data_IF_779367651917
#
_entry.id   IF_779367651917
#
_cell.length_a   1.000
_cell.length_b   1.000
_cell.length_c   1.000
_cell.angle_alpha   90.00
_cell.angle_beta   90.00
_cell.angle_gamma   90.00
#
_symmetry.space_group_name_H-M   'P 1'
#
loop_
_entity.id
_entity.type
_entity.pdbx_description
1 polymer ?
#
# COMPACT_ATOMS: atom_id res chain seq x y z
N UNK A 1 -7.60 1.05 -1.24
CA UNK A 1 -7.05 0.35 -2.42
C UNK A 1 -6.59 1.09 -3.50
N UNK A 2 -5.30 1.00 -4.07
CA UNK A 2 -4.65 1.84 -4.96
C UNK A 2 -4.27 1.15 -5.98
N UNK A 3 -4.25 -0.38 -5.63
CA UNK A 3 -3.88 -1.30 -6.78
C UNK A 3 -4.55 -2.47 -7.04
N UNK A 4 -5.73 -2.27 -6.68
CA UNK A 4 -7.12 -2.95 -7.17
C UNK A 4 -7.01 -4.75 -6.90
N UNK A 5 -5.90 -4.73 -5.97
CA UNK A 5 -5.31 -6.39 -5.44
C UNK A 5 -6.19 -6.66 -4.37
N UNK A 6 -7.27 -6.66 -4.22
CA UNK A 6 -8.48 -6.58 -3.01
C UNK A 6 -8.09 -8.51 -3.08
N UNK A 7 -8.30 -9.11 -3.80
CA UNK A 7 -8.70 -10.50 -4.04
C UNK A 7 -7.72 -11.47 -2.72
N UNK A 8 -6.26 -10.92 -3.26
CA UNK A 8 -5.06 -12.16 -2.46
C UNK A 8 -4.95 -11.68 -1.01
N UNK A 9 -5.48 -9.98 -0.47
CA UNK A 9 -5.43 -9.53 0.17
C UNK A 9 -6.68 -10.52 1.35
N UNK A 10 -7.65 -10.24 0.60
CA UNK A 10 -9.03 -11.02 1.09
C UNK A 10 -9.24 -12.37 1.35
N UNK A 11 -7.88 -13.27 0.48
CA UNK A 11 -8.21 -14.53 0.69
C UNK A 11 -6.83 -14.69 1.83
N UNK A 12 -5.72 -13.87 2.03
CA UNK A 12 -5.00 -13.71 3.41
C UNK A 12 -5.48 -13.62 4.47
N UNK A 13 -6.31 -12.57 4.60
CA UNK A 13 -7.08 -12.49 5.87
C UNK A 13 -8.19 -13.26 6.22
N UNK A 14 -8.67 -13.87 5.15
CA UNK A 14 -9.70 -15.39 5.85
C UNK A 14 -8.82 -16.04 6.42
N UNK A 15 -7.58 -16.57 5.68
CA UNK A 15 -6.50 -17.96 5.97
C UNK A 15 -6.16 -17.32 7.65
N UNK A 16 -5.87 -16.07 7.61
CA UNK A 16 -5.55 -15.56 9.22
C UNK A 16 -6.92 -15.85 10.18
N UNK A 17 -7.80 -15.38 9.77
CA UNK A 17 -9.10 -15.63 10.28
C UNK A 17 -9.65 -16.95 10.68
N UNK A 18 -9.36 -17.60 9.84
CA UNK A 18 -9.28 -18.94 9.75
C UNK A 18 -8.49 -19.97 11.30
N UNK A 19 -7.26 -19.41 11.10
CA UNK A 19 -6.23 -20.10 11.61
C UNK A 19 -6.95 -19.96 12.99
N UNK A 20 -7.09 -18.31 13.82
CA UNK A 20 -7.41 -17.58 15.35
C UNK A 20 -8.60 -18.07 15.10
N UNK A 21 -9.68 -18.75 14.54
CA UNK A 21 -10.98 -19.56 15.02
C UNK A 21 -10.67 -20.73 15.52
N UNK A 22 -10.28 -21.60 14.37
CA UNK A 22 -9.11 -22.84 15.37
C UNK A 22 -8.46 -22.45 16.55
N UNK A 23 -7.69 -21.52 16.67
CA UNK A 23 -7.14 -21.53 17.81
C UNK A 23 -7.78 -21.45 19.11
N UNK A 24 -8.87 -20.36 19.08
CA UNK A 24 -9.70 -19.87 19.91
C UNK A 24 -10.37 -21.50 20.16
N UNK A 25 -11.11 -21.82 18.86
CA UNK A 25 -12.04 -23.31 19.54
C UNK A 25 -10.94 -24.50 20.17
N UNK A 26 -9.45 -24.52 19.85
CA UNK A 26 -9.16 -25.74 20.62
C UNK A 26 -8.26 -25.21 22.45
N UNK A 27 -8.57 -23.88 22.38
CA UNK A 27 -7.93 -23.35 23.74
C UNK A 27 -9.23 -23.04 24.74
N UNK A 28 -10.70 -22.84 23.88
CA UNK A 28 -12.17 -22.66 24.74
C UNK A 28 -12.21 -21.33 25.31
N UNK A 29 -11.07 -20.45 24.42
CA UNK A 29 -10.24 -19.27 24.61
C UNK A 29 -11.06 -18.35 23.12
N UNK A 30 -12.70 -17.69 23.81
CA UNK A 30 -12.98 -16.98 22.79
C UNK A 30 -13.25 -15.65 23.42
N UNK A 31 -12.05 -14.90 24.09
CA UNK A 31 -12.04 -13.37 24.96
C UNK A 31 -11.74 -12.34 23.64
N UNK A 32 -12.08 -11.22 24.14
CA UNK A 32 -11.45 -10.35 22.98
C UNK A 32 -9.92 -10.86 22.59
N UNK A 33 -9.10 -10.82 23.69
CA UNK A 33 -7.96 -10.61 23.45
C UNK A 33 -6.99 -11.81 22.42
N UNK A 34 -7.60 -13.03 22.75
CA UNK A 34 -7.56 -13.77 22.05
C UNK A 34 -8.10 -14.07 20.22
N UNK A 35 -8.82 -13.02 20.09
CA UNK A 35 -9.42 -12.92 18.64
C UNK A 35 -8.60 -11.74 17.87
N UNK A 36 -7.98 -11.14 19.23
CA UNK A 36 -7.55 -9.50 18.57
C UNK A 36 -5.76 -10.98 18.05
N UNK A 37 -5.10 -11.26 18.26
CA UNK A 37 -4.47 -12.05 17.43
C UNK A 37 -5.15 -12.31 15.66
N UNK A 38 -5.83 -12.09 15.23
CA UNK A 38 -6.38 -11.77 13.95
C UNK A 38 -5.77 -10.22 13.68
N UNK A 39 -5.99 -8.93 14.01
CA UNK A 39 -5.43 -7.71 13.97
C UNK A 39 -4.06 -7.57 13.62
N UNK A 40 -3.69 -8.50 15.08
CA UNK A 40 -2.43 -8.31 14.90
C UNK A 40 -1.17 -8.83 13.30
N UNK A 41 -1.96 -10.22 13.22
CA UNK A 41 -1.26 -10.96 12.57
C UNK A 41 -1.43 -10.69 11.05
N UNK A 42 -2.13 -10.05 11.07
CA UNK A 42 -3.46 -8.98 9.62
C UNK A 42 -2.12 -8.35 9.47
N UNK A 43 -1.93 -7.16 10.45
CA UNK A 43 -1.50 -6.09 10.42
C UNK A 43 0.39 -6.38 10.07
N UNK A 44 1.06 -7.55 10.63
CA UNK A 44 2.35 -8.06 10.61
C UNK A 44 2.69 -8.19 8.92
N UNK A 45 1.28 -9.01 8.27
CA UNK A 45 1.44 -9.56 7.22
C UNK A 45 1.44 -8.43 5.84
N UNK A 46 0.57 -7.50 5.71
CA UNK A 46 0.05 -6.77 4.88
C UNK A 46 -0.22 -5.27 5.51
N UNK A 47 -0.76 -5.32 6.71
CA UNK A 47 -1.40 -3.89 7.21
C UNK A 47 -0.20 -2.84 6.88
N UNK A 48 0.99 -2.71 7.59
CA UNK A 48 2.40 -1.83 7.28
C UNK A 48 2.09 -1.48 5.07
N UNK A 49 1.85 -2.54 4.90
CA UNK A 49 1.87 -1.45 3.44
C UNK A 49 0.88 -1.13 3.32
N UNK A 50 -0.39 -1.51 3.00
CA UNK A 50 -1.50 -0.66 3.29
C UNK A 50 -1.57 0.53 3.57
N UNK A 51 -1.18 1.26 5.18
CA UNK A 51 -0.62 2.27 5.22
C UNK A 51 0.18 2.77 4.28
N UNK A 52 1.14 2.29 4.11
CA UNK A 52 1.98 3.31 3.46
C UNK A 52 1.34 3.73 1.60
N UNK A 53 0.55 2.63 1.18
CA UNK A 53 -0.01 2.63 -0.35
C UNK A 53 -1.12 3.99 0.25
N UNK A 54 -2.16 3.79 1.05
CA UNK A 54 -2.57 4.89 1.72
C UNK A 54 -2.25 6.38 1.78
N UNK A 55 -0.93 6.45 1.91
CA UNK A 55 -0.48 8.02 2.19
C UNK A 55 0.54 7.66 0.41
N UNK A 56 1.17 7.14 0.04
CA UNK A 56 0.76 7.34 -1.49
C UNK A 56 -0.29 8.11 -2.01
N UNK A 57 -1.52 7.64 -1.99
CA UNK A 57 -2.34 7.79 -2.71
C UNK A 57 -3.05 9.08 -2.17
N UNK A 58 -3.07 9.53 -0.82
CA UNK A 58 -3.34 10.66 -0.64
C UNK A 58 -1.89 12.21 -1.08
N UNK A 59 -0.91 11.50 -1.77
CA UNK A 59 0.10 12.42 -2.47
C UNK A 59 -0.39 12.19 -3.56
N UNK A 60 -1.18 11.42 -4.16
CA UNK A 60 -1.29 11.23 -5.65
C UNK A 60 -3.04 12.12 -5.59
N UNK A 61 -3.56 11.77 -4.54
CA UNK A 61 -5.07 12.81 -4.91
C UNK A 61 -5.01 14.45 -5.23
N UNK A 62 -3.78 14.79 -4.58
CA UNK A 62 -3.28 16.33 -4.56
C UNK A 62 -2.49 16.95 -6.21
N UNK A 63 -2.27 15.86 -6.73
CA UNK A 63 -2.60 15.93 -8.13
C UNK A 63 -3.42 16.68 -9.16
N UNK A 64 -2.82 17.83 -9.94
CA UNK A 64 -3.95 17.97 -11.62
C UNK A 64 -3.67 17.09 -12.27
N UNK A 65 -4.50 17.71 -13.12
CA UNK A 65 -4.64 16.85 -14.45
C UNK A 65 -3.66 17.52 -15.34
N UNK A 66 -2.72 18.35 -15.01
CA UNK A 66 -1.57 19.13 -15.87
C UNK A 66 -0.56 18.11 -15.33
N UNK A 67 -0.47 17.96 -13.79
CA UNK A 67 0.86 17.45 -13.25
C UNK A 67 0.62 15.85 -13.70
N UNK A 68 -0.11 15.32 -14.15
CA UNK A 68 -0.48 14.10 -14.99
C UNK A 68 -0.32 14.01 -16.01
N UNK A 69 -0.49 14.90 -16.94
CA UNK A 69 -0.26 15.14 -18.30
C UNK A 69 1.44 15.20 -18.45
N UNK A 70 2.06 15.54 -17.60
CA UNK A 70 3.88 16.47 -17.49
C UNK A 70 3.90 15.26 -17.31
N UNK A 71 3.55 14.01 -16.36
CA UNK A 71 4.09 12.76 -15.75
C UNK A 71 3.87 12.19 -17.23
N UNK A 72 3.00 11.92 -17.53
CA UNK A 72 2.78 11.20 -18.81
C UNK A 72 3.91 11.34 -20.04
N UNK A 73 4.13 12.44 -20.18
CA UNK A 73 5.00 12.97 -21.47
C UNK A 73 6.20 12.50 -21.03
N UNK A 74 6.67 12.72 -19.78
CA UNK A 74 8.08 12.22 -19.26
C UNK A 74 7.93 10.70 -19.03
N UNK A 75 7.57 9.81 -18.93
CA UNK A 75 7.18 8.57 -18.76
C UNK A 75 7.09 7.99 -20.58
N UNK A 76 6.81 8.56 -21.41
CA UNK A 76 6.38 8.61 -22.71
C UNK A 76 7.66 8.97 -23.65
N UNK A 77 8.57 9.99 -23.02
CA UNK A 77 10.14 10.03 -23.38
C UNK A 77 10.52 9.01 -22.83
N UNK A 78 11.02 7.76 -22.30
CA UNK A 78 11.51 7.11 -21.91
C UNK A 78 11.25 5.40 -23.36
N UNK A 79 12.21 4.94 -23.84
CA UNK A 79 11.63 4.02 -24.37
C UNK A 79 11.21 3.13 -23.80
N UNK A 80 10.13 2.33 -24.34
CA UNK A 80 9.24 1.29 -23.96
C UNK A 80 10.11 0.17 -23.13
N UNK A 81 11.04 -0.43 -23.55
CA UNK A 81 11.54 -1.72 -22.89
C UNK A 81 12.51 -0.93 -21.71
N UNK A 82 13.21 0.42 -20.88
CA UNK A 82 12.96 0.61 -19.93
C UNK A 82 11.93 1.54 -19.20
N UNK A 83 10.92 1.42 -19.53
CA UNK A 83 9.43 2.01 -18.73
C UNK A 83 9.20 0.53 -17.86
N UNK A 84 9.70 1.02 -16.28
CA UNK A 84 9.44 0.79 -15.31
C UNK A 84 8.50 1.15 -14.21
N UNK A 85 8.18 0.60 -13.25
CA UNK A 85 7.34 1.33 -12.19
C UNK A 85 8.38 2.49 -11.77
N UNK A 86 9.56 2.38 -11.16
CA UNK A 86 10.61 3.06 -11.01
C UNK A 86 10.65 4.06 -11.60
N UNK A 87 10.65 4.33 -13.37
CA UNK A 87 11.01 5.07 -13.62
C UNK A 87 9.76 5.82 -14.02
N UNK A 88 8.11 5.34 -13.98
CA UNK A 88 7.20 6.03 -13.69
C UNK A 88 7.49 7.35 -12.13
N UNK A 89 7.61 6.57 -10.80
CA UNK A 89 7.90 7.03 -9.52
C UNK A 89 9.14 8.36 -9.83
N UNK A 90 9.88 7.88 -10.60
CA UNK A 90 11.00 9.24 -10.89
C UNK A 90 10.76 10.39 -11.50
N UNK A 91 9.57 9.69 -12.97
CA UNK A 91 9.60 11.01 -13.59
C UNK A 91 8.22 12.18 -12.28
N UNK A 92 7.87 11.14 -11.76
CA UNK A 92 6.77 11.98 -10.59
C UNK A 92 6.99 13.13 -9.98
N UNK A 93 8.21 12.89 -9.22
CA UNK A 93 9.03 12.93 -8.25
C UNK A 93 10.06 13.97 -8.74
N UNK A 94 10.59 14.01 -10.32
CA UNK A 94 10.86 15.32 -10.78
C UNK A 94 10.45 16.30 -11.08
N UNK A 95 8.84 16.14 -11.64
CA UNK A 95 8.38 16.81 -11.66
C UNK A 95 7.95 17.78 -10.76
N UNK A 96 7.48 17.24 -9.33
CA UNK A 96 6.81 17.87 -8.14
C UNK A 96 7.63 17.38 -6.88
N UNK A 97 8.86 18.43 -6.63
CA UNK A 97 9.83 18.05 -5.87
C UNK A 97 9.11 17.70 -4.28
N UNK A 98 8.30 18.55 -4.39
CA UNK A 98 7.31 18.20 -2.46
C UNK A 98 7.01 16.61 -2.51
N UNK A 99 6.90 15.81 -3.97
CA UNK A 99 5.86 14.71 -3.48
C UNK A 99 7.45 13.97 -3.16
N UNK A 100 8.73 14.15 -3.20
CA UNK A 100 9.50 13.47 -2.35
C UNK A 100 9.31 13.61 -0.78
N UNK A 101 9.11 15.03 -0.39
CA UNK A 101 9.17 15.22 0.95
C UNK A 101 7.59 14.44 1.42
N UNK A 102 6.92 14.17 0.69
CA UNK A 102 5.72 13.43 1.05
C UNK A 102 6.01 12.08 0.87
N UNK A 103 6.87 11.41 0.31
CA UNK A 103 7.27 10.58 0.27
C UNK A 103 8.19 10.03 0.94
N UNK A 104 9.29 10.33 1.48
CA UNK A 104 10.18 10.53 2.40
C UNK A 104 9.78 10.52 3.21
N UNK A 105 8.41 11.56 3.82
CA UNK A 105 7.99 11.39 5.08
C UNK A 105 7.31 10.11 5.39
N UNK A 106 6.52 9.68 4.27
CA UNK A 106 5.69 8.01 4.21
C UNK A 106 6.72 6.81 4.72
N UNK A 107 8.13 7.06 3.99
CA UNK A 107 8.76 5.58 3.72
C UNK A 107 9.91 6.19 5.59
N UNK A 108 9.78 7.28 6.16
CA UNK A 108 10.89 7.34 7.56
C UNK A 108 10.10 7.15 8.14
N UNK A 109 8.48 6.87 8.20
CA UNK A 109 7.53 6.28 9.38
C UNK A 109 7.13 8.12 10.41
N UNK A 110 6.97 9.05 9.54
CA UNK A 110 7.21 10.12 10.41
C UNK A 110 5.44 10.95 9.93
#
# INVERSE_FOLDING_TARGET
>A
PMTGGGILSGMTAGWIAGQVAVEAVNNYNYSKEMLNNYSDRMWKSFGKNYTRFYKIRLAIDNLTDDDFEKIADKVLSIPLHKRKLSSVFKAAVFKKPTLIIDVIKVFAGV
#
